data_IF_389393077544
#
_entry.id   IF_389393077544
#
_cell.length_a   1.000
_cell.length_b   1.000
_cell.length_c   1.000
_cell.angle_alpha   90.00
_cell.angle_beta   90.00
_cell.angle_gamma   90.00
#
_symmetry.space_group_name_H-M   'P 1'
#
loop_
_entity.id
_entity.type
_entity.pdbx_description
1 polymer ?
#
# COMPACT_ATOMS: atom_id res chain seq x y z
N UNK A 1 55.84 10.58 -15.62
CA UNK A 1 55.22 11.53 -15.37
C UNK A 1 54.00 11.58 -16.55
N UNK A 2 52.74 11.92 -16.25
CA UNK A 2 51.90 12.63 -16.48
C UNK A 2 51.09 12.59 -17.67
N UNK A 3 49.36 12.58 -17.47
CA UNK A 3 48.90 13.39 -17.95
C UNK A 3 47.19 12.45 -18.76
N UNK A 4 46.64 12.41 -18.00
CA UNK A 4 45.31 13.13 -17.89
C UNK A 4 44.36 13.04 -18.58
N UNK A 5 43.08 12.92 -18.61
CA UNK A 5 41.77 12.98 -19.63
C UNK A 5 41.12 12.34 -20.50
N UNK A 6 40.37 11.39 -20.09
CA UNK A 6 39.34 11.17 -20.65
C UNK A 6 38.43 10.76 -19.57
N UNK A 7 37.52 11.29 -18.88
CA UNK A 7 36.23 11.71 -18.93
C UNK A 7 35.38 10.93 -18.78
N UNK A 8 34.75 10.69 -17.79
CA UNK A 8 33.61 10.59 -16.83
C UNK A 8 32.61 9.54 -17.92
N UNK A 9 32.43 8.32 -17.31
CA UNK A 9 31.09 7.54 -17.41
C UNK A 9 30.41 8.22 -15.88
N UNK A 10 29.87 9.11 -16.31
CA UNK A 10 28.62 9.81 -14.99
C UNK A 10 27.46 8.83 -16.05
N UNK A 11 26.37 8.59 -15.27
CA UNK A 11 25.28 7.84 -14.91
C UNK A 11 24.99 6.29 -14.68
N UNK A 12 25.41 6.29 -13.39
CA UNK A 12 24.54 4.73 -13.01
C UNK A 12 24.22 5.73 -11.61
N UNK A 13 23.53 7.13 -11.43
CA UNK A 13 22.29 7.15 -10.35
C UNK A 13 20.88 6.96 -10.77
N UNK A 14 20.85 5.31 -11.43
CA UNK A 14 20.03 4.30 -11.72
C UNK A 14 19.35 4.28 -10.46
N UNK A 15 18.71 5.22 -9.40
CA UNK A 15 17.13 4.82 -8.93
C UNK A 15 17.98 3.64 -7.51
N UNK A 16 18.49 3.81 -6.74
CA UNK A 16 17.65 3.01 -5.38
C UNK A 16 16.76 4.12 -5.32
N UNK A 17 15.65 3.49 -6.18
CA UNK A 17 14.00 3.79 -5.63
C UNK A 17 14.33 3.66 -4.05
N UNK A 18 13.99 4.23 -3.76
CA UNK A 18 13.67 4.59 -2.10
C UNK A 18 12.34 3.83 -2.24
N UNK A 19 12.34 2.48 -2.19
CA UNK A 19 11.41 1.16 -1.30
C UNK A 19 10.67 2.25 -0.21
N UNK A 20 10.39 3.29 0.18
CA UNK A 20 10.20 3.44 1.13
C UNK A 20 8.47 2.45 1.30
N UNK A 21 8.44 1.64 2.28
CA UNK A 21 7.32 0.70 2.77
C UNK A 21 5.96 1.77 2.10
N UNK A 22 5.45 1.44 1.30
CA UNK A 22 4.30 2.24 0.93
C UNK A 22 3.22 2.15 2.19
N UNK A 23 3.45 3.66 2.70
CA UNK A 23 2.86 3.67 3.93
C UNK A 23 1.17 3.27 3.54
N UNK A 24 0.68 2.31 5.07
CA UNK A 24 -0.23 1.79 4.94
C UNK A 24 -1.56 2.61 4.86
N UNK A 25 -2.57 2.34 4.14
CA UNK A 25 -3.80 2.84 4.21
C UNK A 25 -4.67 3.04 5.96
N UNK A 26 -5.61 3.85 6.26
CA UNK A 26 -5.48 3.98 7.44
C UNK A 26 -7.38 3.47 7.18
N UNK A 27 -7.48 3.14 8.41
CA UNK A 27 -9.15 2.18 8.51
C UNK A 27 -10.08 3.46 7.90
N UNK A 28 -9.76 4.83 8.22
CA UNK A 28 -10.70 5.99 7.97
C UNK A 28 -10.85 6.32 5.99
N UNK A 29 -9.32 6.11 5.75
CA UNK A 29 -9.50 5.95 4.24
C UNK A 29 -10.52 4.44 3.37
N UNK A 30 -10.55 3.15 4.21
CA UNK A 30 -11.02 2.34 3.56
C UNK A 30 -12.65 2.32 4.15
N UNK A 31 -13.21 3.29 4.61
CA UNK A 31 -14.33 3.75 5.50
C UNK A 31 -15.12 4.33 3.88
N UNK A 32 -14.53 4.76 3.15
CA UNK A 32 -14.84 6.00 2.21
C UNK A 32 -14.50 5.32 1.17
N UNK A 33 -13.62 4.37 0.64
CA UNK A 33 -13.08 3.96 -0.56
C UNK A 33 -13.53 2.61 -0.57
N UNK A 34 -14.48 1.92 -1.04
CA UNK A 34 -15.16 0.86 -0.86
C UNK A 34 -14.39 0.24 -2.14
N UNK A 35 -14.40 0.42 -2.98
CA UNK A 35 -13.79 -0.49 -4.09
C UNK A 35 -12.24 -0.98 -3.44
N UNK A 36 -11.47 -0.09 -2.87
CA UNK A 36 -10.35 -0.09 -2.78
C UNK A 36 -10.22 -1.12 -1.38
N UNK A 37 -11.46 -0.98 -0.37
CA UNK A 37 -11.27 -1.74 0.52
C UNK A 37 -11.68 -3.32 0.19
N UNK A 38 -12.71 -3.29 -0.43
CA UNK A 38 -12.85 -4.95 -1.21
C UNK A 38 -11.69 -5.51 -1.69
N UNK A 39 -11.12 -4.98 -2.69
CA UNK A 39 -9.72 -5.32 -3.35
C UNK A 39 -8.73 -5.84 -2.21
N UNK A 40 -8.60 -4.92 -1.36
CA UNK A 40 -7.42 -5.07 -0.15
C UNK A 40 -7.64 -6.63 0.77
N UNK A 41 -9.26 -6.09 1.21
CA UNK A 41 -10.00 -7.55 1.90
C UNK A 41 -9.36 -8.79 0.70
N UNK A 42 -9.97 -9.30 -0.63
CA UNK A 42 -10.27 -10.30 -1.15
C UNK A 42 -8.42 -10.04 -1.89
N UNK A 43 -7.16 -9.49 -1.58
CA UNK A 43 -5.97 -9.66 -1.63
C UNK A 43 -5.56 -10.28 -0.17
N UNK A 44 -6.00 -9.89 1.05
CA UNK A 44 -5.74 -10.88 1.84
C UNK A 44 -6.21 -12.02 2.42
N UNK A 45 -7.26 -12.30 1.51
CA UNK A 45 -7.96 -13.97 1.55
C UNK A 45 -7.23 -14.49 0.76
N UNK A 46 -6.57 -13.97 -0.58
CA UNK A 46 -6.46 -15.08 -1.48
C UNK A 46 -4.48 -15.16 -1.80
N UNK A 47 -3.67 -14.03 -1.04
CA UNK A 47 -2.66 -13.92 -0.95
C UNK A 47 -2.20 -15.09 -0.43
N UNK A 48 -1.94 -16.24 -0.90
CA UNK A 48 -0.32 -17.21 -0.59
C UNK A 48 0.38 -16.80 0.10
N UNK A 49 1.01 -15.61 -0.28
CA UNK A 49 2.17 -15.25 0.21
C UNK A 49 2.29 -13.63 0.45
N UNK A 50 1.28 -13.27 2.07
CA UNK A 50 0.82 -11.98 2.92
C UNK A 50 0.99 -10.76 2.13
N UNK A 51 0.22 -10.27 1.94
CA UNK A 51 -0.27 -8.76 1.14
C UNK A 51 0.71 -7.93 2.00
N UNK A 52 1.29 -7.04 1.27
CA UNK A 52 1.80 -5.91 2.41
C UNK A 52 1.30 -4.41 1.64
N UNK A 53 1.08 -3.54 2.78
CA UNK A 53 1.67 -3.69 3.95
C UNK A 53 0.38 -4.29 4.39
N UNK A 54 1.05 -5.62 5.89
CA UNK A 54 -0.22 -6.51 6.42
C UNK A 54 -0.63 -5.31 7.46
N UNK A 55 -0.23 -4.51 7.47
CA UNK A 55 -1.20 -3.36 8.56
C UNK A 55 -2.29 -3.02 7.59
N UNK A 56 -2.19 -3.00 6.29
CA UNK A 56 -3.54 -2.53 5.86
C UNK A 56 -4.88 -3.63 5.36
N UNK A 57 -4.56 -4.74 5.30
CA UNK A 57 -5.39 -6.07 5.84
C UNK A 57 -6.11 -5.87 6.99
N UNK A 58 -5.56 -5.70 8.16
CA UNK A 58 -6.30 -4.70 9.43
C UNK A 58 -7.18 -3.96 9.34
N UNK A 59 -6.75 -2.67 8.41
CA UNK A 59 -8.01 -1.57 8.79
C UNK A 59 -8.73 -1.65 7.31
N UNK A 60 -8.41 -2.41 6.44
CA UNK A 60 -9.33 -2.78 5.48
C UNK A 60 -10.77 -3.36 6.25
N UNK A 61 -10.18 -4.49 6.62
CA UNK A 61 -11.25 -5.41 7.24
C UNK A 61 -11.59 -4.69 8.60
N UNK A 62 -11.03 -4.09 9.49
CA UNK A 62 -12.26 -3.20 10.17
C UNK A 62 -13.12 -2.31 9.79
N UNK A 63 -12.82 -1.23 8.19
CA UNK A 63 -13.60 -0.17 7.97
C UNK A 63 -14.64 -0.93 7.50
N UNK A 64 -14.53 -2.61 6.94
CA UNK A 64 -15.49 -3.47 6.79
C UNK A 64 -16.79 -3.76 7.60
N UNK A 65 -16.29 -4.16 8.91
CA UNK A 65 -16.82 -4.10 9.55
C UNK A 65 -17.91 -3.15 10.00
N UNK A 66 -16.79 -1.43 10.21
CA UNK A 66 -17.66 -0.63 10.44
C UNK A 66 -18.68 -0.20 9.72
N UNK A 67 -18.49 -0.36 8.27
CA UNK A 67 -19.17 0.37 7.35
C UNK A 67 -20.71 -0.49 7.32
N UNK A 68 -20.58 -1.84 7.42
CA UNK A 68 -21.41 -3.02 7.72
C UNK A 68 -22.59 -2.41 8.53
N UNK A 69 -21.93 -2.59 10.03
CA UNK A 69 -22.88 -2.11 11.42
C UNK A 69 -23.62 -0.54 11.22
N UNK A 70 -23.08 0.36 10.28
CA UNK A 70 -23.57 1.64 9.93
C UNK A 70 -24.59 1.74 9.38
N UNK A 71 -24.59 0.80 8.04
CA UNK A 71 -25.52 0.14 7.25
C UNK A 71 -26.78 -0.59 7.61
N UNK A 72 -26.41 -1.63 8.73
CA UNK A 72 -27.55 -2.23 9.21
C UNK A 72 -28.40 -1.43 10.67
N UNK A 73 -27.60 -0.37 11.13
CA UNK A 73 -28.52 0.17 12.43
C UNK A 73 -28.91 1.38 11.78
N UNK A 74 -28.60 2.03 10.22
CA UNK A 74 -29.59 3.21 9.56
C UNK A 74 -30.61 2.47 8.35
N UNK A 75 -30.53 0.52 8.90
CA UNK A 75 -32.04 0.16 8.05
C UNK A 75 -32.62 -0.21 8.71
N UNK A 76 -32.89 -0.11 10.44
CA UNK A 76 -34.03 -0.14 11.26
C UNK A 76 -34.37 1.14 11.93
#
# INVERSE_FOLDING_TARGET
>A
MRNTASLALICLLGLAGCNRPAEPRTEHYFETHEADRKSVIDQCKNADRQYQPQEECGSAMRADYIVTMKRDNSAN
#
